data_IF_141215730648
#
_entry.id   IF_141215730648
#
_cell.length_a   1.000
_cell.length_b   1.000
_cell.length_c   1.000
_cell.angle_alpha   90.00
_cell.angle_beta   90.00
_cell.angle_gamma   90.00
#
_symmetry.space_group_name_H-M   'P 1'
#
loop_
_entity.id
_entity.type
_entity.pdbx_description
1 polymer ?
#
# COMPACT_ATOMS: atom_id res chain seq x y z
N UNK A 1 -38.12 -40.27 -47.87
CA UNK A 1 -38.34 -39.17 -48.11
C UNK A 1 -40.15 -38.82 -47.73
N UNK A 2 -40.46 -38.03 -47.14
CA UNK A 2 -40.20 -37.15 -45.30
C UNK A 2 -41.90 -37.01 -45.16
N UNK A 3 -41.81 -37.34 -43.67
CA UNK A 3 -42.49 -36.34 -43.08
C UNK A 3 -41.78 -35.22 -41.87
N UNK A 4 -41.64 -33.92 -42.68
CA UNK A 4 -41.03 -33.33 -41.69
C UNK A 4 -42.23 -32.38 -41.33
N UNK A 5 -42.39 -31.62 -40.08
CA UNK A 5 -42.85 -31.08 -39.68
C UNK A 5 -44.21 -30.98 -39.33
N UNK A 6 -44.84 -31.57 -38.23
CA UNK A 6 -45.80 -30.81 -37.42
C UNK A 6 -45.36 -29.26 -36.77
N UNK A 7 -46.07 -27.91 -36.80
CA UNK A 7 -45.69 -27.02 -36.31
C UNK A 7 -46.34 -27.28 -34.90
N UNK A 8 -45.74 -27.22 -33.44
CA UNK A 8 -46.51 -27.64 -32.45
C UNK A 8 -47.65 -25.87 -32.07
N UNK A 9 -48.27 -26.27 -31.73
CA UNK A 9 -49.47 -25.48 -31.36
C UNK A 9 -48.99 -25.07 -30.32
N UNK A 10 -48.23 -24.21 -30.06
CA UNK A 10 -47.94 -23.13 -28.46
C UNK A 10 -49.11 -22.52 -28.17
N UNK A 11 -50.07 -23.18 -26.93
CA UNK A 11 -50.99 -22.66 -26.28
C UNK A 11 -50.60 -21.24 -26.05
N UNK A 12 -51.75 -20.17 -26.03
CA UNK A 12 -51.46 -18.95 -25.63
C UNK A 12 -50.94 -18.69 -23.72
N UNK A 13 -51.36 -19.63 -23.56
CA UNK A 13 -50.57 -19.80 -21.64
C UNK A 13 -49.24 -19.83 -21.73
N UNK A 14 -48.97 -20.91 -22.50
CA UNK A 14 -48.01 -21.28 -22.54
C UNK A 14 -46.84 -19.82 -22.67
N UNK A 15 -47.05 -19.08 -23.89
CA UNK A 15 -46.39 -17.76 -24.86
C UNK A 15 -46.19 -17.16 -23.61
N UNK A 16 -47.89 -16.87 -22.47
CA UNK A 16 -47.65 -15.93 -21.67
C UNK A 16 -46.90 -16.00 -20.31
N UNK A 17 -46.61 -17.70 -20.05
CA UNK A 17 -46.01 -17.98 -19.05
C UNK A 17 -44.77 -17.91 -18.96
N UNK A 18 -44.25 -17.89 -20.50
CA UNK A 18 -42.74 -18.22 -20.69
C UNK A 18 -42.09 -16.61 -20.91
N UNK A 19 -42.93 -15.82 -21.41
CA UNK A 19 -42.72 -14.52 -21.73
C UNK A 19 -42.46 -13.63 -20.12
N UNK A 20 -43.23 -14.05 -18.91
CA UNK A 20 -43.78 -13.51 -17.55
C UNK A 20 -41.90 -13.88 -16.59
N UNK A 21 -41.66 -15.41 -17.36
CA UNK A 21 -40.57 -16.04 -16.65
C UNK A 21 -39.65 -15.16 -17.12
N UNK A 22 -39.24 -14.65 -18.30
CA UNK A 22 -38.30 -14.29 -18.89
C UNK A 22 -37.97 -12.39 -18.83
N UNK A 23 -39.37 -11.86 -18.36
CA UNK A 23 -38.90 -10.66 -18.27
C UNK A 23 -38.85 -10.17 -16.62
N UNK A 24 -39.29 -11.44 -15.43
CA UNK A 24 -38.57 -11.58 -14.45
C UNK A 24 -36.93 -11.81 -14.75
N UNK A 25 -36.58 -13.01 -15.23
CA UNK A 25 -35.12 -13.06 -15.43
C UNK A 25 -34.53 -11.57 -15.91
N UNK A 26 -34.95 -11.42 -16.74
CA UNK A 26 -34.52 -9.55 -17.35
C UNK A 26 -33.94 -9.29 -16.08
N UNK A 27 -35.18 -8.61 -15.70
CA UNK A 27 -35.50 -7.42 -14.43
C UNK A 27 -34.39 -7.76 -13.52
N UNK A 28 -34.19 -9.16 -12.96
CA UNK A 28 -33.31 -9.75 -12.05
C UNK A 28 -31.73 -9.54 -12.17
N UNK A 29 -31.77 -9.87 -13.90
CA UNK A 29 -29.99 -9.67 -14.36
C UNK A 29 -30.26 -7.98 -13.92
N UNK A 30 -30.52 -7.33 -14.59
CA UNK A 30 -30.29 -5.56 -14.99
C UNK A 30 -29.94 -4.94 -13.44
N UNK A 31 -31.17 -5.75 -12.60
CA UNK A 31 -31.13 -4.98 -11.10
C UNK A 31 -29.33 -5.53 -10.82
N UNK A 32 -29.02 -6.49 -10.88
CA UNK A 32 -27.89 -7.08 -10.41
C UNK A 32 -26.82 -6.80 -10.96
N UNK A 33 -27.02 -6.57 -12.13
CA UNK A 33 -26.03 -6.07 -13.12
C UNK A 33 -25.32 -4.52 -13.00
N UNK A 34 -26.56 -3.90 -12.55
CA UNK A 34 -26.40 -2.48 -11.97
C UNK A 34 -25.79 -2.52 -10.78
N UNK A 35 -26.58 -3.23 -9.65
CA UNK A 35 -25.00 -3.22 -8.74
C UNK A 35 -23.60 -4.03 -8.28
N UNK A 36 -23.31 -4.59 -9.49
CA UNK A 36 -22.34 -4.58 -9.59
C UNK A 36 -21.46 -3.80 -10.10
N UNK A 37 -21.85 -2.89 -11.06
CA UNK A 37 -21.46 -1.86 -11.50
C UNK A 37 -21.34 -0.44 -10.52
N UNK A 38 -21.71 -0.13 -9.82
CA UNK A 38 -21.82 0.68 -8.50
C UNK A 38 -21.06 0.21 -7.42
N UNK A 39 -20.71 -0.93 -7.30
CA UNK A 39 -19.42 -1.59 -6.26
C UNK A 39 -18.19 -1.60 -6.89
N UNK A 40 -18.18 -1.24 -7.97
CA UNK A 40 -16.54 -1.25 -8.40
C UNK A 40 -15.95 0.25 -8.22
N UNK A 41 -16.39 1.17 -8.25
CA UNK A 41 -15.79 2.67 -8.08
C UNK A 41 -15.13 2.83 -6.86
N UNK A 42 -16.16 2.28 -5.60
CA UNK A 42 -16.26 2.37 -4.33
C UNK A 42 -14.87 1.68 -3.73
N UNK A 43 -14.34 0.56 -4.56
CA UNK A 43 -13.64 -0.63 -4.50
C UNK A 43 -12.00 0.16 -4.43
N UNK A 44 -12.48 0.62 -6.01
CA UNK A 44 -11.07 1.29 -6.29
C UNK A 44 -10.46 2.26 -5.59
N UNK A 45 -11.50 3.12 -5.46
CA UNK A 45 -11.47 4.38 -4.58
C UNK A 45 -10.85 4.06 -3.19
N UNK A 46 -11.52 2.97 -2.72
CA UNK A 46 -11.04 2.36 -1.29
C UNK A 46 -9.38 1.76 -1.12
N UNK A 47 -9.24 1.00 -2.28
CA UNK A 47 -7.70 0.59 -2.64
C UNK A 47 -7.31 1.80 -2.67
N UNK A 48 -7.37 2.67 -3.73
CA UNK A 48 -6.23 3.49 -3.64
C UNK A 48 -5.97 4.64 -2.71
N UNK A 49 -7.00 4.60 -1.57
CA UNK A 49 -7.06 5.51 -0.52
C UNK A 49 -6.08 4.56 0.96
N UNK A 50 -6.50 3.58 1.07
CA UNK A 50 -5.56 2.57 1.53
C UNK A 50 -4.50 2.44 0.93
N UNK A 51 -4.03 2.46 -0.10
CA UNK A 51 -2.40 2.18 -0.90
C UNK A 51 -1.72 3.74 -0.41
N UNK A 52 -2.60 5.01 -0.37
CA UNK A 52 -2.05 6.43 -0.03
C UNK A 52 -1.74 5.96 1.63
N UNK A 53 -2.65 5.74 2.29
CA UNK A 53 -2.35 5.81 4.15
C UNK A 53 -1.20 4.86 4.37
N UNK A 54 -0.79 3.90 3.49
CA UNK A 54 -0.15 2.68 3.61
C UNK A 54 1.06 3.43 3.67
N UNK A 55 2.14 4.45 2.27
CA UNK A 55 2.73 5.40 1.92
C UNK A 55 2.62 6.08 2.96
N UNK A 56 1.79 6.76 3.58
CA UNK A 56 1.83 7.96 4.45
C UNK A 56 2.40 7.13 5.91
N UNK A 57 2.18 5.83 6.49
CA UNK A 57 2.58 5.57 7.48
C UNK A 57 3.95 4.96 7.28
N UNK A 58 4.37 4.72 6.17
CA UNK A 58 5.69 4.25 5.98
C UNK A 58 6.66 5.14 6.38
N UNK A 59 6.48 6.46 5.87
CA UNK A 59 6.95 7.63 6.01
C UNK A 59 7.00 8.31 7.17
N UNK A 60 5.95 8.15 8.05
CA UNK A 60 6.05 8.43 9.33
C UNK A 60 7.02 7.42 10.14
N UNK A 61 6.69 6.08 9.95
CA UNK A 61 7.02 5.27 10.92
C UNK A 61 8.72 5.00 10.72
N UNK A 62 9.54 5.85 9.56
CA UNK A 62 10.83 6.18 8.62
C UNK A 62 11.00 7.39 9.57
N UNK A 63 10.66 8.64 9.59
CA UNK A 63 10.65 9.95 10.36
C UNK A 63 10.81 9.42 11.95
N UNK A 64 10.14 8.34 12.19
CA UNK A 64 10.21 8.13 13.70
C UNK A 64 10.92 7.70 14.44
N UNK A 65 11.54 6.13 13.84
CA UNK A 65 12.79 5.18 14.20
C UNK A 65 13.93 6.38 13.65
N UNK A 66 13.93 7.43 12.94
CA UNK A 66 15.09 8.30 12.90
C UNK A 66 14.92 8.93 14.22
N UNK A 67 13.92 9.80 14.53
CA UNK A 67 13.88 10.61 15.45
C UNK A 67 14.28 9.89 16.70
N UNK A 68 13.76 8.32 17.20
CA UNK A 68 14.53 7.34 18.45
C UNK A 68 15.66 7.21 18.19
N UNK A 69 15.82 6.59 17.22
CA UNK A 69 18.04 6.71 16.80
C UNK A 69 18.92 8.28 17.28
N UNK A 70 18.72 8.99 16.71
CA UNK A 70 19.16 10.56 16.96
C UNK A 70 18.90 10.89 18.72
N UNK A 71 17.52 10.63 19.18
CA UNK A 71 17.33 10.96 20.72
C UNK A 71 18.05 9.65 22.02
N UNK A 72 18.40 8.60 21.31
CA UNK A 72 18.73 7.26 21.93
C UNK A 72 20.95 7.76 21.67
N UNK A 73 20.74 7.68 20.94
CA UNK A 73 22.54 8.30 20.80
C UNK A 73 23.02 9.95 21.17
N UNK A 74 21.96 11.19 21.22
CA UNK A 74 22.21 11.74 21.90
C UNK A 74 22.13 11.68 23.65
N UNK A 75 21.15 10.41 23.89
CA UNK A 75 21.53 10.03 25.75
C UNK A 75 22.68 8.96 25.32
N UNK A 76 23.30 8.54 25.02
CA UNK A 76 23.96 7.04 25.11
C UNK A 76 23.83 6.07 25.33
N UNK A 77 22.48 5.94 24.79
CA UNK A 77 21.75 4.57 25.15
C UNK A 77 22.26 3.59 23.38
N UNK A 78 23.41 3.18 23.40
CA UNK A 78 23.76 2.67 22.26
C UNK A 78 23.12 1.23 21.66
N UNK A 79 22.46 0.88 22.75
CA UNK A 79 21.81 -0.48 23.02
C UNK A 79 20.37 -0.54 22.40
N UNK A 80 19.31 0.93 22.17
CA UNK A 80 18.35 0.66 22.02
C UNK A 80 18.27 1.79 20.77
N UNK A 81 19.60 2.50 20.74
CA UNK A 81 19.85 3.08 19.60
C UNK A 81 20.06 2.12 18.20
N UNK A 82 20.97 0.86 18.46
CA UNK A 82 21.61 -0.11 17.66
C UNK A 82 19.70 -0.66 17.37
N UNK A 83 18.77 -0.94 17.78
CA UNK A 83 17.52 -1.55 17.41
C UNK A 83 16.69 -0.61 16.77
N UNK A 84 16.30 0.61 16.49
CA UNK A 84 16.00 1.55 15.87
C UNK A 84 16.82 1.79 14.47
N UNK A 85 18.14 1.97 14.99
CA UNK A 85 19.45 1.96 13.47
C UNK A 85 18.17 0.87 12.38
N UNK A 86 18.32 -0.53 13.06
CA UNK A 86 18.44 -1.37 12.14
C UNK A 86 16.81 -1.55 11.52
N UNK A 87 15.92 -1.21 11.93
CA UNK A 87 14.25 -1.13 11.70
C UNK A 87 14.33 0.05 11.01
N UNK A 88 14.90 1.26 11.23
CA UNK A 88 15.35 2.40 10.11
C UNK A 88 15.97 1.90 8.74
N UNK A 89 16.74 1.10 8.84
CA UNK A 89 17.45 0.80 7.39
C UNK A 89 16.87 -0.36 6.63
N UNK A 90 16.24 -0.99 7.45
CA UNK A 90 15.13 -2.24 7.04
C UNK A 90 14.33 -1.03 6.04
N UNK A 91 14.02 -0.03 6.53
CA UNK A 91 12.70 0.54 6.62
C UNK A 91 13.06 1.24 4.84
N UNK A 92 14.35 2.05 5.09
CA UNK A 92 15.03 2.57 4.09
C UNK A 92 15.18 2.22 2.85
N UNK A 93 15.63 0.75 2.98
CA UNK A 93 15.96 -0.52 1.80
C UNK A 93 14.90 -0.50 1.37
N UNK A 94 13.71 -0.76 1.77
CA UNK A 94 12.29 -0.69 1.46
C UNK A 94 12.05 0.55 0.60
N UNK A 95 11.92 1.75 0.98
CA UNK A 95 11.45 2.50 0.24
C UNK A 95 12.51 3.40 -0.62
N UNK A 96 13.70 2.99 -0.78
CA UNK A 96 14.79 3.46 -1.65
C UNK A 96 15.13 2.68 -2.40
N UNK A 97 14.01 1.53 -2.87
CA UNK A 97 14.15 0.61 -4.34
C UNK A 97 13.50 1.35 -5.60
N UNK A 98 14.36 1.31 -6.12
CA UNK A 98 14.23 1.86 -7.51
C UNK A 98 12.73 1.83 -8.09
N UNK A 99 12.73 3.02 -8.43
CA UNK A 99 11.70 4.13 -9.01
C UNK A 99 11.68 5.41 -8.48
N UNK A 100 10.12 6.23 -8.34
CA UNK A 100 10.31 7.63 -7.76
C UNK A 100 10.65 7.83 -6.43
N UNK A 101 11.69 7.00 -6.03
CA UNK A 101 12.40 7.56 -4.40
C UNK A 101 13.12 8.45 -4.09
N UNK A 102 12.93 9.03 -3.11
CA UNK A 102 13.41 10.82 -2.90
C UNK A 102 14.80 10.45 -2.71
N UNK A 103 15.67 11.00 -3.85
CA UNK A 103 17.28 10.68 -3.71
C UNK A 103 17.94 11.22 -1.99
N UNK A 104 17.92 11.79 -1.18
CA UNK A 104 18.02 11.94 -0.38
C UNK A 104 17.35 10.33 0.91
N UNK A 105 16.73 9.70 0.25
CA UNK A 105 16.59 7.89 1.33
C UNK A 105 17.69 7.34 0.77
N UNK A 106 18.11 7.15 -0.72
CA UNK A 106 19.51 6.17 -0.79
C UNK A 106 20.83 7.05 -0.14
N UNK A 107 20.94 8.33 -0.17
CA UNK A 107 22.00 9.12 0.52
C UNK A 107 21.89 8.57 2.21
N UNK A 108 20.74 8.50 2.88
CA UNK A 108 20.73 8.18 4.23
C UNK A 108 21.15 7.02 4.05
N UNK A 109 20.40 6.01 3.15
CA UNK A 109 21.01 4.91 3.01
C UNK A 109 22.70 3.83 2.89
N UNK A 110 23.11 5.63 2.70
CA UNK A 110 24.90 5.10 2.54
C UNK A 110 25.22 5.13 4.14
N UNK A 111 24.16 5.19 5.12
CA UNK A 111 24.96 5.01 6.30
C UNK A 111 24.58 3.82 7.01
N UNK A 112 24.02 2.65 6.39
CA UNK A 112 23.94 1.84 6.59
C UNK A 112 24.69 0.99 7.64
N UNK A 113 25.82 0.89 6.97
CA UNK A 113 26.94 0.23 7.79
C UNK A 113 27.77 1.10 8.53
N UNK A 114 28.09 2.42 8.33
CA UNK A 114 28.69 3.40 9.33
C UNK A 114 28.33 3.42 10.71
N UNK A 115 26.33 3.98 10.42
CA UNK A 115 26.03 3.68 12.11
C UNK A 115 25.85 2.55 13.13
N UNK A 116 25.44 1.41 12.40
CA UNK A 116 25.55 0.08 13.14
C UNK A 116 26.79 -0.02 13.64
N UNK A 117 27.93 0.22 12.92
CA UNK A 117 29.40 0.26 13.44
C UNK A 117 29.44 0.94 14.37
N UNK A 118 29.38 2.13 14.11
CA UNK A 118 29.45 3.31 15.45
C UNK A 118 28.93 3.19 16.68
N UNK A 119 27.69 2.74 16.49
CA UNK A 119 26.86 2.28 17.54
C UNK A 119 27.60 0.76 18.31
N UNK A 120 27.71 0.19 18.01
CA UNK A 120 28.60 -1.44 18.22
C UNK A 120 30.15 -0.92 19.00
N UNK A 121 30.81 0.53 18.68
CA UNK A 121 32.19 0.87 18.60
C UNK A 121 31.81 1.84 19.79
N UNK A 122 30.78 2.44 19.98
CA UNK A 122 30.00 3.07 21.34
C UNK A 122 30.83 4.75 21.19
N UNK A 123 31.19 4.93 19.67
CA UNK A 123 31.99 5.81 18.81
C UNK A 123 30.68 7.39 19.13
N UNK A 124 31.40 8.53 19.67
CA UNK A 124 30.87 9.78 20.29
C UNK A 124 30.90 10.26 18.28
N UNK A 125 31.59 9.90 17.60
CA UNK A 125 31.24 10.59 16.33
C UNK A 125 29.87 10.35 15.34
N UNK A 126 29.25 9.03 15.79
CA UNK A 126 28.22 8.53 15.57
C UNK A 126 26.72 9.46 15.90
N UNK A 127 26.93 10.22 16.41
CA UNK A 127 25.99 11.00 16.88
C UNK A 127 25.62 12.24 15.63
N UNK A 128 26.80 13.09 15.00
CA UNK A 128 26.73 13.55 13.97
C UNK A 128 26.46 12.96 12.67
N UNK A 129 26.49 11.61 12.97
CA UNK A 129 26.14 10.59 11.44
C UNK A 129 24.42 10.30 11.56
N UNK A 130 24.54 10.24 12.76
CA UNK A 130 22.89 9.78 13.11
C UNK A 130 22.24 11.50 13.16
N UNK A 131 22.37 12.50 13.34
CA UNK A 131 21.48 13.60 13.05
C UNK A 131 20.99 14.05 11.50
N UNK A 132 22.76 14.00 10.51
CA UNK A 132 22.49 13.52 9.40
C UNK A 132 21.50 13.04 8.62
N UNK A 133 21.56 11.38 9.31
CA UNK A 133 20.76 10.54 8.79
C UNK A 133 19.27 11.18 9.12
N UNK A 134 19.11 11.84 10.05
CA UNK A 134 17.63 12.36 10.58
C UNK A 134 17.34 13.35 9.35
N UNK A 135 18.25 14.47 9.27
CA UNK A 135 17.67 15.51 8.35
C UNK A 135 17.34 14.65 7.23
N UNK A 136 17.94 13.93 6.57
CA UNK A 136 17.88 13.51 4.85
C UNK A 136 16.44 12.84 5.19
N UNK A 137 16.38 11.89 6.35
CA UNK A 137 15.20 11.00 6.10
C UNK A 137 13.48 12.12 6.33
N UNK A 138 13.84 13.42 7.08
CA UNK A 138 12.95 14.44 7.35
C UNK A 138 12.62 15.21 6.33
N UNK A 139 13.52 15.50 5.55
CA UNK A 139 13.71 16.57 4.46
C UNK A 139 12.57 15.34 3.50
N UNK A 140 12.97 14.12 3.16
CA UNK A 140 12.36 13.23 2.32
C UNK A 140 10.80 13.03 2.06
N UNK A 141 10.85 12.81 3.99
CA UNK A 141 9.31 12.42 4.11
C UNK A 141 8.50 13.77 4.62
N UNK A 142 8.89 15.19 4.40
CA UNK A 142 7.98 16.16 4.19
C UNK A 142 7.32 16.27 3.59
N UNK A 143 6.30 15.62 3.54
CA UNK A 143 4.90 16.12 2.21
C UNK A 143 5.22 17.51 1.44
N UNK A 144 5.40 16.95 0.25
CA UNK A 144 4.92 18.97 -0.70
C UNK A 144 3.85 18.31 -1.11
#
# INVERSE_FOLDING_TARGET
MPDMDAPALVSRRIVIIGASILAAFLLGFLIQFGAARQARPGRAAAEAEAGRLRQELARSQLRDHAALLLFEVTRRNFGMASQHSTALFDRLQEMAAPGDADPRLSEALAARDRVPAGLAAADPAVQAEAQRVFDLVFQATRSR
#
